data_IF_350489108958
#
_entry.id   IF_350489108958
#
_cell.length_a   1.000
_cell.length_b   1.000
_cell.length_c   1.000
_cell.angle_alpha   90.00
_cell.angle_beta   90.00
_cell.angle_gamma   90.00
#
_symmetry.space_group_name_H-M   'P 1'
#
loop_
_entity.id
_entity.type
_entity.pdbx_description
1 polymer ?
#
# COMPACT_ATOMS: atom_id res chain seq x y z
N UNK A 1 19.89 -4.51 -9.11
CA UNK A 1 18.53 -4.82 -8.05
C UNK A 1 18.76 -4.71 -6.30
N UNK A 2 17.76 -3.74 -5.94
CA UNK A 2 18.15 -3.38 -4.51
C UNK A 2 17.54 -4.58 -3.89
N UNK A 3 17.80 -5.30 -2.84
CA UNK A 3 17.84 -6.28 -1.98
C UNK A 3 17.23 -5.48 -0.56
N UNK A 4 16.26 -6.09 -0.33
CA UNK A 4 15.59 -5.28 0.47
C UNK A 4 15.45 -6.70 1.71
N UNK A 5 15.96 -6.54 2.92
CA UNK A 5 15.92 -7.33 4.18
C UNK A 5 14.35 -7.75 4.53
N UNK A 6 14.25 -9.05 4.91
CA UNK A 6 12.67 -9.27 5.44
C UNK A 6 12.11 -8.31 6.70
N UNK A 7 13.08 -7.93 7.12
CA UNK A 7 13.18 -7.20 8.71
C UNK A 7 12.48 -5.50 8.20
N UNK A 8 13.41 -5.03 6.90
CA UNK A 8 12.78 -3.75 6.01
C UNK A 8 11.39 -3.83 5.22
N UNK A 9 10.66 -4.89 4.98
CA UNK A 9 9.64 -5.00 4.27
C UNK A 9 8.59 -5.51 5.02
N UNK A 10 7.07 -4.93 5.23
CA UNK A 10 6.07 -5.64 5.37
C UNK A 10 4.63 -5.18 4.65
N UNK A 11 4.06 -6.91 4.47
CA UNK A 11 2.80 -6.61 3.75
C UNK A 11 1.70 -6.67 4.12
N UNK A 12 0.82 -6.24 4.06
CA UNK A 12 -0.64 -6.66 4.34
C UNK A 12 -1.62 -6.53 3.37
N UNK A 13 -2.38 -7.68 3.50
CA UNK A 13 -3.25 -8.04 2.31
C UNK A 13 -4.48 -8.07 2.97
N UNK A 14 -5.91 -7.40 2.49
CA UNK A 14 -6.88 -7.15 2.60
C UNK A 14 -8.11 -7.90 1.43
N UNK A 15 -9.02 -8.57 1.78
CA UNK A 15 -10.13 -8.89 0.91
C UNK A 15 -11.07 -7.51 1.01
N UNK A 16 -11.09 -7.17 -0.37
CA UNK A 16 -11.99 -5.98 -0.53
C UNK A 16 -13.19 -6.78 -1.58
N UNK A 17 -13.09 -7.63 -1.55
CA UNK A 17 -14.37 -7.98 -2.49
C UNK A 17 -14.33 -8.09 -3.43
N UNK A 18 -15.20 -8.92 -4.35
CA UNK A 18 -15.39 -8.83 -5.73
C UNK A 18 -14.30 -9.87 -6.41
N UNK A 19 -13.61 -10.71 -5.58
CA UNK A 19 -12.06 -11.13 -6.07
C UNK A 19 -10.93 -10.27 -6.35
N UNK A 20 -11.13 -9.29 -5.15
CA UNK A 20 -10.46 -8.16 -5.46
C UNK A 20 -9.68 -8.21 -3.93
N UNK A 21 -8.23 -7.97 -3.95
CA UNK A 21 -7.20 -8.12 -2.84
C UNK A 21 -6.67 -6.62 -2.71
N UNK A 22 -6.75 -5.49 -1.48
CA UNK A 22 -5.51 -4.58 -1.34
C UNK A 22 -4.61 -5.15 -0.59
N UNK A 23 -3.42 -4.38 -1.33
CA UNK A 23 -2.02 -4.91 -0.60
C UNK A 23 -0.94 -3.80 -0.24
N UNK A 24 -0.96 -3.49 0.64
CA UNK A 24 -0.06 -2.24 1.09
C UNK A 24 1.03 -3.09 1.12
N UNK A 25 2.48 -3.05 0.58
CA UNK A 25 4.10 -3.01 1.00
C UNK A 25 4.65 -1.65 1.80
N UNK A 26 4.72 -2.52 2.77
CA UNK A 26 5.45 -1.00 4.13
C UNK A 26 6.83 -1.40 3.84
N UNK A 27 7.44 -0.04 3.46
CA UNK A 27 8.82 0.06 3.32
C UNK A 27 9.38 0.37 4.84
N UNK A 28 10.28 0.15 5.74
CA UNK A 28 11.06 0.46 6.87
C UNK A 28 12.36 1.25 6.32
N UNK A 29 12.60 2.31 7.29
CA UNK A 29 14.47 2.71 7.51
C UNK A 29 14.95 1.46 8.41
N UNK A 30 16.29 2.07 8.59
CA UNK A 30 17.15 1.22 9.67
C UNK A 30 16.37 1.17 10.84
N UNK A 31 15.70 1.79 11.19
CA UNK A 31 15.39 1.95 12.89
C UNK A 31 14.50 1.33 13.02
N UNK A 32 13.51 1.18 11.96
CA UNK A 32 12.40 -0.01 12.12
C UNK A 32 11.13 0.82 11.64
N UNK A 33 11.42 2.65 11.81
CA UNK A 33 10.15 3.24 11.56
C UNK A 33 9.57 2.87 10.26
N UNK A 34 8.22 3.25 9.97
CA UNK A 34 7.76 3.57 8.48
C UNK A 34 7.95 4.37 7.71
N UNK A 35 8.75 4.13 6.49
CA UNK A 35 9.16 5.37 5.85
C UNK A 35 8.51 5.35 4.19
N UNK A 36 7.94 4.17 4.00
CA UNK A 36 6.91 4.21 2.57
C UNK A 36 5.72 3.49 2.36
N UNK A 37 4.62 3.60 2.01
CA UNK A 37 3.73 2.45 1.59
C UNK A 37 3.26 2.74 0.38
N UNK A 38 3.37 1.59 -0.26
CA UNK A 38 2.90 1.45 -1.79
C UNK A 38 1.80 0.35 -1.76
N UNK A 39 0.11 0.61 -1.98
CA UNK A 39 -0.88 0.25 -1.87
C UNK A 39 -1.39 -0.03 -3.27
N UNK A 40 -1.01 -1.78 -3.69
CA UNK A 40 -1.84 -2.45 -5.11
C UNK A 40 -3.46 -2.94 -4.58
N UNK A 41 -3.73 -2.96 -6.18
CA UNK A 41 -4.78 -3.68 -6.26
C UNK A 41 -4.56 -5.01 -7.07
N UNK A 42 -5.34 -6.18 -6.34
CA UNK A 42 -5.22 -7.22 -7.79
C UNK A 42 -6.16 -7.76 -7.66
N UNK A 43 -6.61 -8.34 -8.84
CA UNK A 43 -8.04 -9.45 -9.06
C UNK A 43 -7.31 -10.83 -9.42
N UNK A 44 -7.92 -11.46 -8.90
CA UNK A 44 -7.34 -13.34 -9.31
C UNK A 44 -7.11 -13.11 -10.65
N UNK A 45 -5.95 -13.64 -10.95
CA UNK A 45 -5.56 -13.79 -12.38
C UNK A 45 -5.02 -12.44 -13.17
N UNK A 46 -5.14 -11.43 -12.94
CA UNK A 46 -4.74 -10.32 -13.62
C UNK A 46 -3.80 -9.03 -12.98
N UNK A 47 -2.87 -10.23 -11.90
CA UNK A 47 -2.06 -9.79 -11.23
C UNK A 47 -2.34 -8.52 -10.39
N UNK A 48 -1.36 -7.53 -9.51
CA UNK A 48 -1.33 -6.66 -8.88
C UNK A 48 -1.19 -5.55 -10.20
N UNK A 49 -1.72 -3.46 -9.45
CA UNK A 49 -1.44 -2.73 -10.03
C UNK A 49 -1.59 -1.69 -9.11
N UNK A 50 -0.14 -1.23 -8.80
CA UNK A 50 -0.27 0.17 -8.32
C UNK A 50 -1.30 1.02 -8.26
N UNK A 51 -2.01 2.04 -6.99
CA UNK A 51 -3.02 2.84 -6.95
C UNK A 51 -2.82 3.99 -5.98
N UNK A 52 -1.64 3.37 -5.50
CA UNK A 52 -1.71 4.38 -4.22
C UNK A 52 0.04 5.06 -3.91
N UNK A 53 0.62 5.79 -3.83
CA UNK A 53 2.28 5.63 -2.81
C UNK A 53 2.29 6.65 -1.69
N UNK A 54 2.50 6.51 -0.48
CA UNK A 54 3.16 7.43 0.42
C UNK A 54 4.52 7.05 0.71
N UNK A 55 5.44 8.53 0.72
CA UNK A 55 6.56 8.35 0.87
C UNK A 55 6.84 10.10 2.23
N UNK A 56 8.08 9.86 2.90
CA UNK A 56 8.61 10.49 3.44
C UNK A 56 7.54 10.27 4.96
N UNK A 57 7.44 9.27 5.60
CA UNK A 57 7.24 8.83 6.62
C UNK A 57 7.39 8.82 7.87
N UNK A 58 8.62 8.39 7.82
CA UNK A 58 9.92 8.90 8.97
C UNK A 58 11.01 10.45 8.77
N UNK A 59 10.16 11.41 7.95
CA UNK A 59 10.82 12.50 8.28
C UNK A 59 10.25 12.72 9.52
N UNK A 60 10.94 14.16 9.93
CA UNK A 60 10.89 15.00 11.09
C UNK A 60 9.35 15.88 11.44
N UNK A 61 8.81 15.55 11.97
CA UNK A 61 7.98 16.06 12.40
C UNK A 61 6.30 15.55 12.07
N UNK A 62 6.76 14.37 10.94
CA UNK A 62 5.46 13.86 10.53
C UNK A 62 4.48 12.88 11.64
N UNK A 63 3.38 12.97 11.49
CA UNK A 63 2.55 12.05 12.87
C UNK A 63 1.47 11.41 11.55
N UNK A 64 2.19 10.03 11.68
CA UNK A 64 1.85 8.75 10.41
C UNK A 64 0.79 7.60 11.72
N UNK A 65 -0.62 6.95 11.51
CA UNK A 65 -1.20 5.97 11.94
C UNK A 65 -1.43 5.12 10.57
N UNK A 66 -0.90 3.82 10.89
CA UNK A 66 -0.57 3.09 9.66
C UNK A 66 -2.43 2.76 9.81
N UNK A 67 -3.16 2.73 10.90
CA UNK A 67 -4.75 2.29 11.66
C UNK A 67 -5.69 3.40 10.30
N UNK A 68 -4.98 4.59 10.56
CA UNK A 68 -5.26 5.59 10.31
C UNK A 68 -5.39 5.78 8.65
N UNK A 69 -4.35 5.16 7.98
CA UNK A 69 -4.07 5.24 6.79
C UNK A 69 -5.03 4.29 6.16
N UNK A 70 -5.06 3.03 6.72
CA UNK A 70 -5.60 1.76 5.82
C UNK A 70 -7.80 2.21 5.96
N UNK A 71 -7.86 2.67 7.01
CA UNK A 71 -9.34 4.08 7.12
C UNK A 71 -9.48 4.71 5.82
N UNK A 72 -8.73 5.52 5.79
CA UNK A 72 -8.53 6.26 4.46
C UNK A 72 -8.56 5.52 3.47
N UNK A 73 -8.09 4.73 2.98
CA UNK A 73 -8.25 3.60 2.14
C UNK A 73 -9.57 3.15 1.88
N UNK A 74 -10.24 2.27 2.76
CA UNK A 74 -11.25 1.81 2.82
C UNK A 74 -12.39 3.35 2.48
N UNK A 75 -12.30 4.19 3.51
CA UNK A 75 -13.07 5.27 3.46
C UNK A 75 -13.11 5.80 1.19
N UNK A 76 -12.18 6.07 0.69
CA UNK A 76 -11.94 6.44 -0.35
C UNK A 76 -11.44 5.29 -1.62
N UNK A 77 -12.47 3.94 -1.76
CA UNK A 77 -11.95 2.48 -2.16
C UNK A 77 -12.37 2.77 -3.56
N UNK A 78 -13.27 3.90 -3.84
CA UNK A 78 -14.21 4.08 -5.24
C UNK A 78 -12.68 4.89 -5.88
N UNK A 79 -11.86 5.77 -5.71
CA UNK A 79 -10.79 6.38 -5.71
C UNK A 79 -9.69 5.42 -6.65
N UNK A 80 -9.47 4.58 -5.41
CA UNK A 80 -8.27 3.83 -5.66
C UNK A 80 -8.97 2.69 -6.62
N UNK A 81 -10.21 2.15 -6.72
CA UNK A 81 -10.86 0.92 -7.82
C UNK A 81 -10.79 1.59 -8.92
N UNK A 82 -10.83 2.56 -9.02
CA UNK A 82 -11.17 3.95 -10.62
C UNK A 82 -9.86 3.80 -11.07
N UNK A 83 -8.24 3.97 -9.84
CA UNK A 83 -7.13 4.01 -10.42
C UNK A 83 -6.86 2.28 -11.02
N UNK A 84 -7.28 1.60 -10.36
CA UNK A 84 -6.99 -0.05 -11.14
C UNK A 84 -7.52 -0.26 -12.05
N UNK A 85 -8.55 0.16 -12.49
CA UNK A 85 -9.46 -0.10 -13.74
C UNK A 85 -8.85 0.88 -15.03
N UNK A 86 -8.08 1.82 -14.85
CA UNK A 86 -7.31 2.48 -15.56
C UNK A 86 -5.83 1.91 -15.73
N UNK A 87 -5.56 1.67 -14.77
CA UNK A 87 -4.12 0.88 -15.00
C UNK A 87 -3.81 -0.35 -16.17
N UNK A 88 -5.35 -1.05 -15.32
CA UNK A 88 -5.31 -2.50 -16.36
C UNK A 88 -5.62 -2.33 -17.96
N UNK A 89 -6.83 -1.51 -17.85
CA UNK A 89 -6.90 -1.35 -19.93
C UNK A 89 -5.90 -1.58 -20.09
#
# INVERSE_FOLDING_TARGET
>A
MIKYKASERKVDLYDIGDGLTLMNIILKNQDGQMRSIDTYIGADRNGFSCVGHTEGLDEPGVIFSYPGYVRMIEANLSYYLNAFFNNIK
#
